data_IF_809128535294
#
_entry.id   IF_809128535294
#
_cell.length_a   1.000
_cell.length_b   1.000
_cell.length_c   1.000
_cell.angle_alpha   90.00
_cell.angle_beta   90.00
_cell.angle_gamma   90.00
#
_symmetry.space_group_name_H-M   'P 1'
#
loop_
_entity.id
_entity.type
_entity.pdbx_description
1 polymer ?
#
# COMPACT_ATOMS: atom_id res chain seq x y z
N UNK A 1 8.96 -4.24 -10.75
CA UNK A 1 10.09 -5.07 -10.04
C UNK A 1 11.00 -4.30 -8.97
N UNK A 2 10.64 -4.33 -7.46
CA UNK A 2 11.21 -3.17 -6.77
C UNK A 2 11.48 -4.20 -5.75
N UNK A 3 12.74 -3.87 -4.72
CA UNK A 3 13.01 -4.59 -3.43
C UNK A 3 11.84 -3.91 -2.09
N UNK A 4 11.27 -2.44 -2.36
CA UNK A 4 10.76 -1.98 -1.35
C UNK A 4 9.16 -2.57 -0.87
N UNK A 5 9.22 -3.94 0.39
CA UNK A 5 7.99 -4.12 0.31
C UNK A 5 8.02 -4.26 1.93
N UNK A 6 8.78 -3.54 2.55
CA UNK A 6 8.42 -3.35 3.91
C UNK A 6 7.46 -2.72 4.68
N UNK A 7 6.88 -3.10 5.18
CA UNK A 7 5.07 -3.21 5.69
C UNK A 7 4.42 -3.66 4.78
N UNK A 8 4.39 -4.01 3.87
CA UNK A 8 3.32 -5.03 2.96
C UNK A 8 1.83 -5.41 3.83
N UNK A 9 1.92 -6.38 4.44
CA UNK A 9 1.25 -6.77 5.14
C UNK A 9 0.15 -5.60 6.32
N UNK A 10 1.05 -4.84 6.87
CA UNK A 10 0.25 -3.83 8.38
C UNK A 10 -0.52 -3.01 7.08
N UNK A 11 0.23 -2.52 6.03
CA UNK A 11 -0.70 -1.82 4.58
C UNK A 11 -1.27 -2.00 4.44
N UNK A 12 -1.81 -3.39 3.81
CA UNK A 12 -2.70 -4.10 3.70
C UNK A 12 -4.16 -4.27 4.15
N UNK A 13 -3.76 -4.42 5.50
CA UNK A 13 -4.71 -4.45 6.48
C UNK A 13 -5.11 -3.61 7.07
N UNK A 14 -4.32 -2.24 7.57
CA UNK A 14 -4.67 -0.86 7.47
C UNK A 14 -5.79 -0.40 6.16
N UNK A 15 -5.51 -0.85 4.77
CA UNK A 15 -6.38 -0.21 3.40
C UNK A 15 -7.84 -0.72 3.73
N UNK A 16 -7.71 -2.27 3.89
CA UNK A 16 -9.01 -3.09 4.56
C UNK A 16 -9.81 -2.57 5.56
N UNK A 17 -9.16 -2.27 6.73
CA UNK A 17 -9.70 -1.36 7.44
C UNK A 17 -10.24 -0.54 7.42
N UNK A 18 -9.29 0.78 6.75
CA UNK A 18 -10.16 1.74 6.66
C UNK A 18 -11.14 1.85 5.20
N UNK A 19 -11.35 0.67 4.71
CA UNK A 19 -12.15 0.50 3.55
C UNK A 19 -13.36 0.08 4.04
N UNK A 20 -13.75 -0.79 4.82
CA UNK A 20 -14.73 -1.17 5.57
C UNK A 20 -15.38 -0.05 6.67
N UNK A 21 -14.56 0.18 7.28
CA UNK A 21 -15.04 1.50 7.90
C UNK A 21 -15.86 2.61 6.97
N UNK A 22 -15.96 2.80 5.80
CA UNK A 22 -16.11 3.35 5.24
C UNK A 22 -17.68 2.95 4.22
N UNK A 23 -18.02 2.07 4.95
CA UNK A 23 -19.35 0.98 4.80
C UNK A 23 -18.78 0.25 3.47
N UNK A 24 -17.74 -0.04 2.93
CA UNK A 24 -17.46 -0.77 1.87
C UNK A 24 -17.99 -2.35 1.87
N UNK A 25 -18.59 -3.38 1.18
CA UNK A 25 -18.47 -4.58 1.55
C UNK A 25 -16.89 -5.56 1.07
N UNK A 26 -16.97 -6.48 2.34
CA UNK A 26 -15.46 -7.41 2.28
C UNK A 26 -14.88 -7.53 1.42
N UNK A 27 -15.42 -7.82 0.44
CA UNK A 27 -14.89 -8.08 -1.18
C UNK A 27 -14.73 -6.99 -1.43
N UNK A 28 -14.82 -5.99 -1.73
CA UNK A 28 -14.72 -4.77 -2.38
C UNK A 28 -13.36 -4.64 -1.66
N UNK A 29 -13.99 -4.16 -0.25
CA UNK A 29 -12.83 -3.60 0.43
C UNK A 29 -11.29 -4.13 0.28
N UNK A 30 -11.11 -5.68 0.00
CA UNK A 30 -10.34 -6.54 -0.02
C UNK A 30 -9.51 -6.31 -1.77
N UNK A 31 -10.28 -6.12 -2.72
CA UNK A 31 -10.18 -5.78 -4.13
C UNK A 31 -9.34 -4.27 -3.76
N UNK A 32 -10.11 -3.37 -3.11
CA UNK A 32 -9.49 -2.30 -3.42
C UNK A 32 -8.00 -1.87 -2.42
N UNK A 33 -8.05 -2.21 -1.41
CA UNK A 33 -6.78 -2.46 -0.80
C UNK A 33 -5.81 -3.44 -1.93
N UNK A 34 -5.91 -4.00 -1.88
CA UNK A 34 -5.09 -4.71 -2.75
C UNK A 34 -4.83 -4.38 -4.12
N UNK A 35 -5.36 -3.50 -4.97
CA UNK A 35 -5.56 -2.71 -6.06
C UNK A 35 -4.33 -1.27 -5.09
N UNK A 36 -5.02 -0.87 -4.36
CA UNK A 36 -4.05 0.68 -4.04
C UNK A 36 -2.81 0.34 -3.02
N UNK A 37 -2.52 -1.25 -3.08
CA UNK A 37 -1.25 -1.62 -2.64
C UNK A 37 -0.17 -1.98 -3.38
N UNK A 38 -0.54 -2.65 -4.56
CA UNK A 38 0.42 -2.57 -5.41
C UNK A 38 0.45 -1.67 -6.51
N UNK A 39 0.19 -0.40 -6.09
CA UNK A 39 0.59 0.83 -6.55
C UNK A 39 1.46 1.48 -5.81
N UNK A 40 1.08 1.20 -4.39
CA UNK A 40 2.26 1.47 -3.66
C UNK A 40 3.31 1.09 -3.46
N UNK A 41 3.59 -0.36 -3.94
CA UNK A 41 4.69 -1.06 -4.24
C UNK A 41 5.18 -0.51 -5.57
N UNK A 42 4.38 -0.43 -6.48
CA UNK A 42 5.00 0.14 -7.96
C UNK A 42 5.65 1.57 -8.05
N UNK A 43 5.46 2.31 -6.73
CA UNK A 43 6.06 3.65 -6.29
C UNK A 43 7.13 3.39 -5.54
N UNK A 44 7.37 2.62 -5.01
CA UNK A 44 8.15 2.57 -3.45
C UNK A 44 9.45 2.96 -3.95
N UNK A 45 10.12 3.10 -4.97
CA UNK A 45 11.81 3.28 -5.49
C UNK A 45 11.44 4.38 -5.71
N UNK A 46 10.52 4.92 -5.56
CA UNK A 46 10.81 6.84 -5.68
C UNK A 46 11.30 6.88 -4.09
N UNK A 47 10.97 6.21 -3.45
CA UNK A 47 11.13 6.89 -1.68
C UNK A 47 12.67 6.17 -1.63
N UNK A 48 13.81 7.01 -1.45
CA UNK A 48 15.07 6.87 -0.95
C UNK A 48 15.54 6.81 0.42
N UNK A 49 14.68 5.53 1.17
CA UNK A 49 14.82 5.62 2.64
C UNK A 49 14.75 4.13 3.11
N UNK A 50 16.63 4.28 3.98
CA UNK A 50 16.98 3.32 4.39
C UNK A 50 17.90 2.76 3.55
N UNK A 51 18.86 1.35 4.13
CA UNK A 51 19.39 0.88 3.58
C UNK A 51 19.12 -0.70 3.07
N UNK A 52 18.04 -0.74 3.42
CA UNK A 52 17.56 -2.67 3.24
C UNK A 52 16.02 -2.33 2.06
N UNK A 53 15.40 -3.54 2.79
CA UNK A 53 14.30 -3.61 1.92
C UNK A 53 13.13 -2.35 2.43
N UNK A 54 13.35 -1.33 1.38
CA UNK A 54 12.25 0.01 1.58
C UNK A 54 11.04 -0.49 1.93
N UNK A 55 10.61 1.04 2.45
CA UNK A 55 8.93 0.91 2.69
C UNK A 55 7.78 1.18 1.44
N UNK A 56 6.75 0.68 1.17
CA UNK A 56 5.92 0.76 -0.04
C UNK A 56 5.60 2.40 0.60
N UNK A 57 4.96 3.02 -1.01
CA UNK A 57 4.61 4.70 -0.83
C UNK A 57 3.09 4.94 -0.74
N UNK A 58 3.16 4.56 0.32
CA UNK A 58 1.55 4.88 1.12
C UNK A 58 1.16 6.22 0.40
N UNK A 59 2.05 7.39 -0.03
CA UNK A 59 1.18 8.61 -0.44
C UNK A 59 1.04 8.79 -2.17
N UNK A 60 1.56 6.97 -3.17
CA UNK A 60 1.78 7.51 -4.41
C UNK A 60 0.97 8.20 -5.18
N UNK A 61 -0.43 8.11 -4.91
CA UNK A 61 -2.10 8.78 -5.64
C UNK A 61 -1.61 10.49 -5.41
N UNK A 62 -0.50 11.01 -3.89
CA UNK A 62 -1.03 12.28 -3.76
C UNK A 62 0.59 13.39 -4.44
N UNK A 63 1.69 12.84 -4.24
CA UNK A 63 2.69 13.12 -5.15
C UNK A 63 3.64 11.87 -5.23
N UNK A 64 4.82 13.04 -5.48
CA UNK A 64 6.27 11.79 -6.27
C UNK A 64 7.14 12.46 -6.13
#
# INVERSE_FOLDING_TARGET
NTRNTHGTGCSYSSAIAASLAQGIELSDAVERAHTWLHQAILHADKLNVGQGHGPVHHFHALWT
#
